data_IF_046318131043
#
_entry.id   IF_046318131043
#
_cell.length_a   1.000
_cell.length_b   1.000
_cell.length_c   1.000
_cell.angle_alpha   90.00
_cell.angle_beta   90.00
_cell.angle_gamma   90.00
#
_symmetry.space_group_name_H-M   'P 1'
#
loop_
_entity.id
_entity.type
_entity.pdbx_description
1 polymer ?
#
# COMPACT_ATOMS: atom_id res chain seq x y z
N UNK A 1 -17.78 -27.95 -42.17
CA UNK A 1 -16.84 -27.49 -42.37
C UNK A 1 -16.15 -26.18 -41.83
N UNK A 2 -17.12 -24.85 -41.95
CA UNK A 2 -16.77 -23.94 -41.38
C UNK A 2 -16.25 -23.94 -40.09
N UNK A 3 -16.92 -25.01 -39.45
CA UNK A 3 -16.86 -25.05 -37.44
C UNK A 3 -15.21 -25.33 -37.49
N UNK A 4 -14.94 -26.56 -38.42
CA UNK A 4 -13.58 -26.54 -38.19
C UNK A 4 -12.77 -25.92 -38.73
N UNK A 5 -12.76 -25.17 -39.61
CA UNK A 5 -11.96 -23.67 -39.79
C UNK A 5 -12.08 -22.84 -39.08
N UNK A 6 -13.31 -22.66 -38.15
CA UNK A 6 -13.33 -21.62 -37.00
C UNK A 6 -12.15 -22.40 -35.75
N UNK A 7 -12.72 -23.66 -35.40
CA UNK A 7 -11.67 -23.88 -34.75
C UNK A 7 -9.77 -23.88 -34.67
N UNK A 8 -9.65 -23.95 -36.15
CA UNK A 8 -8.29 -23.60 -36.86
C UNK A 8 -8.04 -22.87 -36.72
N UNK A 9 -8.50 -21.74 -37.14
CA UNK A 9 -8.37 -20.17 -37.35
C UNK A 9 -8.20 -19.85 -35.23
N UNK A 10 -8.83 -20.11 -34.36
CA UNK A 10 -9.05 -20.33 -33.08
C UNK A 10 -7.58 -20.38 -32.40
N UNK A 11 -6.92 -21.84 -32.44
CA UNK A 11 -5.64 -22.42 -32.35
C UNK A 11 -4.73 -21.30 -33.03
N UNK A 12 -4.53 -21.59 -33.84
CA UNK A 12 -3.36 -20.14 -34.62
C UNK A 12 -3.39 -19.32 -34.22
N UNK A 13 -4.94 -18.30 -34.37
CA UNK A 13 -4.86 -16.81 -33.40
C UNK A 13 -5.15 -16.73 -31.95
N UNK A 14 -5.02 -17.88 -31.15
CA UNK A 14 -4.09 -18.08 -29.89
C UNK A 14 -2.83 -18.05 -29.90
N UNK A 15 -2.12 -19.30 -31.11
CA UNK A 15 -0.46 -19.09 -30.38
C UNK A 15 0.16 -18.08 -31.04
N UNK A 16 -0.59 -17.44 -31.77
CA UNK A 16 0.20 -15.95 -32.77
C UNK A 16 0.16 -14.81 -31.84
N UNK A 17 -1.18 -14.58 -31.09
CA UNK A 17 -1.61 -13.97 -29.65
C UNK A 17 -0.55 -13.92 -28.32
N UNK A 18 -0.27 -15.21 -28.38
CA UNK A 18 0.79 -15.78 -27.16
C UNK A 18 2.14 -15.16 -27.22
N UNK A 19 2.54 -15.37 -28.64
CA UNK A 19 4.15 -14.92 -28.81
C UNK A 19 3.81 -13.20 -29.07
N UNK A 20 3.05 -12.73 -29.84
CA UNK A 20 3.27 -10.95 -29.83
C UNK A 20 2.23 -10.49 -29.17
N UNK A 21 1.88 -11.28 -28.04
CA UNK A 21 1.37 -10.32 -26.69
C UNK A 21 2.76 -9.92 -25.99
N UNK A 22 3.30 -8.70 -25.32
CA UNK A 22 4.24 -8.65 -24.18
C UNK A 22 3.61 -8.53 -22.84
N UNK A 23 2.61 -9.15 -22.19
CA UNK A 23 2.34 -9.64 -21.11
C UNK A 23 3.10 -10.95 -20.42
N UNK A 24 4.22 -11.01 -20.93
CA UNK A 24 5.04 -12.08 -19.93
C UNK A 24 5.65 -11.11 -18.35
N UNK A 25 6.50 -11.91 -17.78
CA UNK A 25 6.67 -12.16 -16.61
C UNK A 25 7.68 -10.77 -16.32
N UNK A 26 7.43 -9.95 -15.12
CA UNK A 26 8.33 -9.17 -15.04
C UNK A 26 9.94 -9.04 -14.83
N UNK A 27 11.26 -8.62 -14.93
CA UNK A 27 12.26 -9.26 -14.36
C UNK A 27 12.20 -9.63 -12.93
N UNK A 28 13.00 -10.84 -12.59
CA UNK A 28 12.98 -11.24 -11.47
C UNK A 28 14.35 -11.16 -10.48
N UNK A 29 14.24 -10.46 -9.57
CA UNK A 29 15.17 -9.92 -8.60
C UNK A 29 15.70 -10.48 -7.30
N UNK A 30 14.93 -11.83 -7.09
CA UNK A 30 15.27 -12.47 -6.30
C UNK A 30 15.66 -14.34 -6.49
N UNK A 31 15.94 -14.73 -5.86
CA UNK A 31 16.02 -16.43 -5.84
C UNK A 31 15.50 -17.38 -6.48
N UNK A 32 14.27 -17.23 -6.63
CA UNK A 32 13.05 -17.56 -7.24
C UNK A 32 13.04 -17.61 -9.04
N UNK A 33 13.97 -17.87 -9.70
CA UNK A 33 13.63 -17.99 -10.85
C UNK A 33 13.08 -19.34 -11.28
N UNK A 34 13.20 -20.42 -10.63
CA UNK A 34 12.95 -21.71 -10.38
C UNK A 34 11.41 -21.82 -10.63
N UNK A 35 10.57 -20.61 -9.94
CA UNK A 35 9.20 -20.86 -10.18
C UNK A 35 8.92 -20.16 -11.47
N UNK A 36 9.52 -19.15 -11.93
CA UNK A 36 9.52 -18.93 -13.41
C UNK A 36 9.94 -20.58 -14.75
N UNK A 37 10.31 -21.39 -14.11
CA UNK A 37 11.37 -22.52 -14.82
C UNK A 37 9.87 -23.17 -14.82
N UNK A 38 9.21 -23.64 -13.80
CA UNK A 38 8.27 -24.33 -13.42
C UNK A 38 6.74 -23.78 -14.34
N UNK A 39 6.73 -22.78 -14.39
CA UNK A 39 5.56 -22.07 -15.09
C UNK A 39 5.52 -22.07 -16.41
N UNK A 40 6.97 -21.92 -16.93
CA UNK A 40 7.54 -21.78 -18.59
C UNK A 40 7.37 -23.30 -18.81
N UNK A 41 7.42 -24.42 -17.89
CA UNK A 41 7.60 -25.52 -18.27
C UNK A 41 6.29 -26.58 -18.32
N UNK A 42 5.01 -25.63 -17.67
CA UNK A 42 3.59 -26.15 -17.37
C UNK A 42 3.15 -25.38 -19.06
N UNK A 43 3.59 -24.20 -19.08
CA UNK A 43 2.59 -23.72 -20.27
C UNK A 43 3.01 -24.17 -21.53
N UNK A 44 4.13 -24.97 -21.63
CA UNK A 44 5.33 -25.40 -22.99
C UNK A 44 4.21 -26.89 -23.38
N UNK A 45 4.08 -27.49 -21.90
CA UNK A 45 3.48 -28.82 -22.42
C UNK A 45 1.58 -28.57 -22.40
N UNK A 46 1.55 -27.84 -21.56
CA UNK A 46 -0.46 -27.75 -21.87
C UNK A 46 -0.44 -26.95 -22.85
N UNK A 47 0.31 -25.93 -23.42
CA UNK A 47 0.35 -25.41 -25.08
C UNK A 47 0.34 -26.31 -25.87
N UNK A 48 0.98 -27.07 -25.82
CA UNK A 48 1.17 -28.58 -26.75
C UNK A 48 0.12 -28.85 -26.83
N UNK A 49 -0.45 -29.44 -25.46
CA UNK A 49 -1.52 -30.53 -25.28
C UNK A 49 -2.80 -29.97 -26.09
N UNK A 50 -3.64 -28.52 -25.99
CA UNK A 50 -4.08 -27.56 -26.69
C UNK A 50 -3.99 -27.79 -28.00
N UNK A 51 -2.89 -27.83 -28.73
CA UNK A 51 -2.46 -27.53 -29.41
C UNK A 51 -3.43 -28.60 -30.47
N UNK A 52 -2.48 -29.64 -29.87
CA UNK A 52 -3.02 -31.31 -30.35
C UNK A 52 -4.24 -31.25 -30.72
N UNK A 53 -4.91 -31.14 -29.02
CA UNK A 53 -6.46 -31.75 -28.98
C UNK A 53 -7.29 -30.83 -29.92
N UNK A 54 -7.09 -29.50 -29.89
CA UNK A 54 -8.08 -29.07 -30.79
C UNK A 54 -7.46 -28.87 -32.43
N UNK A 55 -6.08 -28.98 -32.88
CA UNK A 55 -6.36 -29.34 -34.30
C UNK A 55 -6.83 -31.12 -34.73
N UNK A 56 -6.74 -31.89 -33.74
CA UNK A 56 -7.26 -33.18 -33.55
C UNK A 56 -8.83 -33.03 -33.35
N UNK A 57 -9.86 -32.09 -33.00
CA UNK A 57 -10.90 -32.06 -32.77
C UNK A 57 -11.39 -31.67 -34.22
N UNK A 58 -10.72 -30.55 -34.75
CA UNK A 58 -10.98 -29.92 -35.97
C UNK A 58 -11.04 -31.01 -37.43
N UNK A 59 -9.85 -31.42 -37.14
CA UNK A 59 -9.96 -33.03 -38.05
C UNK A 59 -11.00 -33.45 -38.21
N UNK A 60 -11.44 -34.24 -37.07
CA UNK A 60 -12.38 -35.30 -36.47
C UNK A 60 -13.91 -34.19 -37.17
N UNK A 61 -14.28 -33.09 -36.76
CA UNK A 61 -15.09 -32.72 -37.39
C UNK A 61 -15.21 -32.22 -38.92
N UNK A 62 -13.97 -32.26 -39.51
CA UNK A 62 -13.85 -32.30 -41.31
C UNK A 62 -13.98 -33.94 -41.56
N UNK A 63 -13.29 -34.80 -40.76
CA UNK A 63 -13.40 -36.04 -41.22
C UNK A 63 -15.01 -36.66 -41.60
N UNK A 64 -15.28 -36.54 -40.27
CA UNK A 64 -16.38 -37.18 -39.22
C UNK A 64 -17.62 -36.62 -39.76
N UNK A 65 -17.99 -35.50 -40.43
CA UNK A 65 -19.06 -34.55 -40.95
C UNK A 65 -20.05 -35.54 -41.85
N UNK A 66 -21.19 -35.35 -41.45
CA UNK A 66 -22.07 -36.31 -42.07
C UNK A 66 -22.12 -36.08 -43.73
N UNK A 67 -22.31 -37.23 -44.56
CA UNK A 67 -22.42 -37.12 -46.08
C UNK A 67 -23.26 -38.00 -46.27
N UNK A 68 -24.04 -37.56 -47.59
CA UNK A 68 -25.23 -38.45 -48.00
C UNK A 68 -24.96 -40.30 -48.25
N UNK A 69 -25.57 -41.05 -48.00
CA UNK A 69 -25.08 -42.13 -47.76
C UNK A 69 -24.11 -42.65 -46.64
N UNK A 70 -23.56 -41.76 -46.33
CA UNK A 70 -23.29 -42.76 -45.23
C UNK A 70 -23.52 -42.80 -43.91
N UNK A 71 -23.37 -43.88 -42.78
CA UNK A 71 -23.88 -43.84 -41.55
C UNK A 71 -22.69 -44.25 -40.52
N UNK A 72 -22.84 -43.42 -39.73
CA UNK A 72 -21.75 -43.79 -38.34
C UNK A 72 -21.50 -45.24 -37.82
N UNK A 73 -20.34 -45.26 -37.42
CA UNK A 73 -20.52 -46.83 -36.91
C UNK A 73 -20.40 -46.74 -35.57
N UNK A 74 -21.44 -47.73 -35.11
CA UNK A 74 -21.50 -47.61 -33.11
C UNK A 74 -20.51 -48.66 -32.66
N UNK A 75 -19.83 -47.55 -32.10
CA UNK A 75 -18.44 -48.28 -31.27
C UNK A 75 -18.64 -47.25 -29.96
N UNK A 76 -19.39 -48.00 -28.53
CA UNK A 76 -19.82 -46.84 -27.56
C UNK A 76 -18.72 -46.96 -26.85
N UNK A 77 -17.66 -47.83 -26.64
CA UNK A 77 -16.84 -48.23 -25.72
C UNK A 77 -15.72 -48.83 -26.34
N UNK A 78 -14.26 -47.95 -26.08
CA UNK A 78 -13.23 -48.98 -26.15
C UNK A 78 -11.85 -48.40 -25.41
N UNK A 79 -12.32 -49.52 -24.32
CA UNK A 79 -11.38 -49.52 -23.48
C UNK A 79 -9.95 -49.57 -23.44
N UNK A 80 -9.37 -50.01 -24.53
CA UNK A 80 -7.97 -50.05 -25.03
C UNK A 80 -6.98 -48.22 -24.90
N UNK A 81 -8.10 -47.95 -25.75
CA UNK A 81 -7.80 -46.36 -25.90
C UNK A 81 -8.14 -45.66 -24.89
N UNK A 82 -9.21 -46.18 -24.09
CA UNK A 82 -9.12 -45.27 -22.77
C UNK A 82 -7.95 -45.50 -21.46
N UNK A 83 -7.64 -46.45 -21.64
CA UNK A 83 -6.80 -46.90 -20.84
C UNK A 83 -5.55 -46.42 -21.12
N UNK A 84 -5.42 -46.15 -22.61
CA UNK A 84 -3.79 -45.25 -22.37
C UNK A 84 -3.93 -43.91 -22.93
N UNK A 85 -5.12 -43.32 -23.21
CA UNK A 85 -4.96 -41.66 -23.14
C UNK A 85 -5.24 -41.83 -21.36
N UNK A 86 -5.79 -42.57 -20.60
CA UNK A 86 -5.49 -42.43 -18.92
C UNK A 86 -4.14 -42.53 -18.31
N UNK A 87 -3.43 -43.71 -19.04
CA UNK A 87 -1.92 -43.84 -18.28
C UNK A 87 -0.91 -42.28 -18.71
N UNK A 88 -1.16 -41.88 -20.28
CA UNK A 88 -0.69 -40.87 -20.97
C UNK A 88 -0.97 -39.72 -19.98
N UNK A 89 -1.91 -39.45 -19.89
CA UNK A 89 -2.46 -38.37 -18.74
C UNK A 89 -1.94 -38.06 -17.74
N UNK A 90 -2.13 -39.24 -17.17
CA UNK A 90 -1.46 -39.34 -15.28
C UNK A 90 -0.05 -39.45 -15.46
N UNK A 91 0.65 -39.94 -16.67
CA UNK A 91 2.08 -39.90 -16.56
C UNK A 91 2.71 -38.01 -17.05
N UNK A 92 1.73 -37.25 -17.54
CA UNK A 92 2.14 -35.90 -17.64
C UNK A 92 1.58 -35.12 -17.09
N UNK A 93 0.51 -35.53 -15.98
CA UNK A 93 0.36 -34.29 -14.73
C UNK A 93 1.52 -34.67 -13.50
N UNK A 94 1.71 -36.05 -13.68
CA UNK A 94 3.11 -36.51 -12.69
C UNK A 94 4.23 -35.91 -13.00
N UNK A 95 4.46 -35.40 -14.24
CA UNK A 95 5.52 -34.99 -14.94
C UNK A 95 5.99 -33.36 -14.45
N UNK A 96 4.51 -33.00 -14.60
CA UNK A 96 4.30 -31.49 -14.68
C UNK A 96 4.41 -30.70 -12.92
N UNK A 97 3.39 -31.90 -12.12
CA UNK A 97 3.23 -31.86 -10.65
C UNK A 97 5.10 -32.34 -10.03
N UNK A 98 5.83 -33.12 -10.14
CA UNK A 98 6.46 -33.01 -9.38
C UNK A 98 7.80 -32.23 -9.28
N UNK A 99 7.99 -31.57 -10.30
CA UNK A 99 9.03 -30.26 -9.98
C UNK A 99 8.22 -28.67 -9.63
N UNK A 100 7.03 -28.48 -9.69
CA UNK A 100 6.03 -27.67 -8.32
C UNK A 100 6.27 -27.81 -6.77
N UNK A 101 6.43 -29.25 -6.89
CA UNK A 101 6.45 -30.15 -5.37
C UNK A 101 7.52 -29.35 -4.72
N UNK A 102 8.88 -29.70 -5.61
CA UNK A 102 9.96 -29.48 -5.22
C UNK A 102 9.93 -27.84 -4.96
N UNK A 103 9.79 -27.18 -6.01
CA UNK A 103 10.01 -25.52 -5.69
C UNK A 103 9.53 -24.95 -4.35
N UNK A 104 8.15 -25.89 -4.00
CA UNK A 104 6.94 -25.83 -3.23
C UNK A 104 7.37 -25.90 -1.61
N UNK A 105 8.48 -27.26 -1.69
CA UNK A 105 8.91 -27.73 -0.35
C UNK A 105 10.02 -26.33 -0.28
N UNK A 106 10.72 -25.91 -0.94
CA UNK A 106 12.09 -25.13 -1.34
C UNK A 106 11.49 -23.64 -0.77
N UNK A 107 10.20 -23.25 -1.02
CA UNK A 107 9.65 -21.86 -0.79
C UNK A 107 8.85 -22.06 1.02
N UNK A 108 8.56 -23.45 1.17
CA UNK A 108 8.26 -23.45 3.04
C UNK A 108 9.31 -23.67 3.64
N UNK A 109 10.24 -23.98 3.25
CA UNK A 109 11.70 -23.98 4.14
C UNK A 109 13.07 -23.02 4.30
N UNK A 110 12.66 -21.89 5.28
CA UNK A 110 13.37 -21.02 5.50
C UNK A 110 14.66 -21.33 5.94
N UNK A 111 15.79 -20.95 5.16
CA UNK A 111 16.98 -20.90 5.80
C UNK A 111 17.42 -20.48 6.79
N UNK A 112 18.24 -21.51 8.03
CA UNK A 112 18.63 -21.12 9.55
C UNK A 112 18.73 -19.60 9.51
N UNK A 113 19.67 -18.83 8.87
CA UNK A 113 20.62 -17.56 8.35
C UNK A 113 19.64 -16.65 8.10
N UNK A 114 18.33 -16.90 7.64
CA UNK A 114 17.63 -15.86 7.21
C UNK A 114 17.02 -14.83 8.13
N UNK A 115 17.71 -13.76 8.31
CA UNK A 115 16.71 -12.59 9.28
C UNK A 115 15.19 -12.00 9.21
N UNK A 116 14.40 -12.31 10.35
CA UNK A 116 13.11 -12.30 10.59
C UNK A 116 12.85 -10.86 10.94
N UNK A 117 12.22 -10.19 10.10
CA UNK A 117 11.46 -8.56 9.53
C UNK A 117 10.12 -9.34 9.88
N UNK A 118 9.07 -7.89 10.53
CA UNK A 118 8.09 -7.98 10.85
C UNK A 118 7.35 -6.99 9.95
N UNK A 119 6.27 -7.78 8.80
CA UNK A 119 5.71 -6.73 8.30
C UNK A 119 3.82 -6.07 8.58
N UNK A 120 3.67 -5.80 9.15
CA UNK A 120 2.28 -5.10 9.31
C UNK A 120 1.50 -4.47 8.37
N UNK A 121 0.44 -5.06 7.81
CA UNK A 121 -0.31 -4.53 7.02
C UNK A 121 -1.61 -3.96 7.64
N UNK A 122 -1.83 -2.69 7.82
CA UNK A 122 -3.52 -2.14 8.04
C UNK A 122 -3.97 -1.32 6.80
N UNK A 123 -5.53 -0.88 7.03
CA UNK A 123 -6.24 0.16 6.10
C UNK A 123 -6.16 1.62 6.18
N UNK A 124 -4.85 1.88 4.99
CA UNK A 124 -4.31 1.10 3.96
C UNK A 124 -2.67 1.29 3.47
N UNK A 125 -2.17 0.99 4.66
CA UNK A 125 -0.55 1.25 4.72
C UNK A 125 0.18 0.18 5.04
N UNK A 126 1.25 0.41 5.44
CA UNK A 126 2.39 -0.50 5.66
C UNK A 126 3.33 0.08 6.86
N UNK A 127 3.56 -1.14 7.85
CA UNK A 127 4.53 -0.40 8.86
C UNK A 127 5.26 -2.13 8.86
N UNK A 128 7.28 -1.25 9.37
CA UNK A 128 7.90 -2.36 9.09
C UNK A 128 8.79 -2.28 10.55
N UNK A 129 8.94 -3.54 10.77
CA UNK A 129 9.48 -3.60 12.21
C UNK A 129 10.61 -4.77 11.78
N UNK A 130 12.07 -4.24 12.77
CA UNK A 130 13.27 -4.69 12.23
C UNK A 130 14.04 -5.04 13.58
N UNK A 131 14.69 -6.50 13.50
CA UNK A 131 14.99 -6.56 14.89
C UNK A 131 16.28 -5.71 14.83
N UNK A 132 16.62 -5.46 15.90
CA UNK A 132 17.57 -4.28 16.40
C UNK A 132 19.37 -5.19 16.47
N UNK A 133 20.18 -4.49 16.97
CA UNK A 133 21.84 -5.30 17.24
C UNK A 133 21.79 -6.96 17.62
N UNK A 134 20.84 -7.27 18.45
CA UNK A 134 20.75 -8.53 18.73
C UNK A 134 20.25 -9.14 17.63
N UNK A 135 20.18 -9.21 16.41
CA UNK A 135 19.00 -9.59 15.49
C UNK A 135 17.67 -10.42 15.68
N UNK A 136 17.03 -10.20 16.70
CA UNK A 136 15.91 -10.85 17.32
C UNK A 136 14.68 -9.42 17.71
N UNK A 137 13.58 -10.09 17.08
CA UNK A 137 12.65 -9.36 17.41
C UNK A 137 11.97 -9.73 18.92
N UNK A 138 11.32 -8.75 18.98
CA UNK A 138 11.09 -9.13 20.82
C UNK A 138 9.42 -9.75 20.73
N UNK A 139 9.20 -9.89 22.13
CA UNK A 139 7.73 -10.08 21.80
C UNK A 139 6.79 -9.04 21.87
N UNK A 140 5.96 -9.30 21.43
CA UNK A 140 4.65 -8.70 21.24
C UNK A 140 3.09 -8.60 21.35
N UNK A 141 2.60 -7.74 22.20
CA UNK A 141 1.25 -8.28 22.48
C UNK A 141 0.10 -6.90 22.49
N UNK A 142 -1.33 -7.33 21.89
CA UNK A 142 -1.95 -6.41 21.48
C UNK A 142 -2.71 -5.17 22.36
N UNK A 143 -2.15 -5.71 23.25
CA UNK A 143 -2.50 -4.85 25.00
C UNK A 143 -1.02 -3.87 24.90
N UNK A 144 -0.03 -3.75 24.16
CA UNK A 144 1.24 -2.50 23.94
C UNK A 144 0.99 -1.94 22.71
N UNK A 145 -0.52 -2.12 21.81
CA UNK A 145 -0.26 -1.36 20.93
C UNK A 145 -0.73 0.48 21.22
N UNK A 146 -0.15 1.53 20.60
CA UNK A 146 -0.32 2.59 20.53
C UNK A 146 0.52 3.07 19.26
N UNK A 147 -0.06 4.40 19.37
CA UNK A 147 0.94 5.65 17.91
C UNK A 147 2.35 5.23 17.94
N UNK A 148 2.76 4.94 19.07
CA UNK A 148 4.36 4.81 19.12
C UNK A 148 4.97 3.51 19.42
N UNK A 149 4.03 2.58 18.62
CA UNK A 149 3.96 1.17 19.78
C UNK A 149 2.83 0.51 18.31
N UNK A 150 2.82 0.50 17.25
CA UNK A 150 1.97 -0.22 16.57
C UNK A 150 2.05 -1.75 16.20
N UNK A 151 2.74 -2.05 16.34
CA UNK A 151 3.06 -3.44 16.33
C UNK A 151 3.06 -4.02 18.32
N UNK A 152 2.97 -3.51 18.93
CA UNK A 152 2.30 -3.67 20.80
C UNK A 152 3.40 -4.43 21.12
N UNK A 153 5.23 -4.29 20.56
CA UNK A 153 6.18 -4.61 21.08
C UNK A 153 6.05 -4.66 22.86
N UNK A 154 6.39 -5.64 23.48
CA UNK A 154 6.32 -5.43 25.30
C UNK A 154 7.51 -4.73 25.19
N UNK A 155 7.12 -3.87 26.21
CA UNK A 155 8.28 -2.94 26.71
C UNK A 155 9.27 -3.52 27.97
N UNK A 156 9.04 -4.75 28.20
CA UNK A 156 9.70 -5.26 29.55
C UNK A 156 10.44 -6.44 28.75
N UNK A 157 10.35 -7.08 27.75
CA UNK A 157 11.01 -7.99 26.85
C UNK A 157 12.20 -7.14 26.15
N UNK A 158 13.30 -7.55 26.86
CA UNK A 158 15.10 -6.81 26.24
C UNK A 158 15.66 -7.34 25.26
N UNK A 159 14.81 -8.35 24.54
CA UNK A 159 15.19 -8.57 22.80
C UNK A 159 14.42 -7.55 21.70
N UNK A 160 12.96 -6.63 23.08
CA UNK A 160 12.24 -6.06 22.01
C UNK A 160 13.01 -4.87 22.15
N UNK A 161 13.67 -3.87 22.87
CA UNK A 161 13.71 -3.12 23.35
C UNK A 161 14.98 -1.96 21.76
N UNK A 162 15.99 -2.81 21.55
CA UNK A 162 16.47 -2.53 19.85
C UNK A 162 16.30 -2.55 18.96
N UNK A 163 14.80 -2.93 19.08
CA UNK A 163 13.49 -3.25 17.75
C UNK A 163 13.77 -1.81 17.18
N UNK A 164 14.04 -1.80 15.79
CA UNK A 164 13.27 -0.65 14.91
C UNK A 164 11.79 -0.31 14.43
N UNK A 165 11.39 0.40 14.75
CA UNK A 165 9.97 0.58 14.19
C UNK A 165 9.80 1.46 12.80
N UNK A 166 9.68 1.37 11.80
CA UNK A 166 9.74 2.44 10.32
C UNK A 166 7.60 2.28 10.20
N UNK A 167 7.23 3.49 10.54
CA UNK A 167 5.92 3.71 10.23
C UNK A 167 5.99 4.62 8.87
N UNK A 168 6.24 3.74 7.87
CA UNK A 168 6.29 4.37 6.21
C UNK A 168 6.42 3.31 5.08
N UNK A 169 5.60 3.30 5.00
CA UNK A 169 5.05 2.36 3.15
C UNK A 169 6.34 1.95 2.59
N UNK A 170 7.89 1.70 3.30
CA UNK A 170 8.88 1.73 3.05
C UNK A 170 9.80 0.81 3.67
N UNK A 171 10.51 -0.15 2.99
CA UNK A 171 11.03 -1.12 3.46
C UNK A 171 12.54 -1.13 3.11
N UNK A 172 13.68 -1.52 3.87
CA UNK A 172 14.85 -1.34 3.41
C UNK A 172 15.52 -2.06 3.67
N UNK A 173 15.83 -3.59 3.01
CA UNK A 173 16.68 -4.72 2.83
C UNK A 173 17.88 -4.58 2.47
N UNK A 174 18.98 -5.44 2.65
CA UNK A 174 20.77 -5.34 2.20
C UNK A 174 20.47 -6.81 1.18
N UNK A 175 21.11 -6.58 0.45
CA UNK A 175 21.31 -7.45 -0.79
C UNK A 175 22.12 -8.68 -0.69
N UNK A 176 21.44 -9.68 -1.03
CA UNK A 176 22.31 -11.00 -1.10
C UNK A 176 21.63 -12.15 0.53
N UNK A 177 21.43 -11.52 1.38
CA UNK A 177 20.83 -12.11 2.54
C UNK A 177 19.45 -12.74 2.46
N UNK A 178 19.25 -13.68 2.97
CA UNK A 178 18.09 -14.41 2.79
C UNK A 178 17.51 -13.62 4.24
N UNK A 179 15.85 -12.96 3.61
CA UNK A 179 15.01 -12.91 4.75
C UNK A 179 13.63 -13.30 4.80
N UNK A 180 13.26 -13.30 6.03
CA UNK A 180 12.21 -14.20 6.44
C UNK A 180 11.35 -13.05 7.10
N UNK A 181 10.32 -13.02 6.26
CA UNK A 181 8.95 -11.93 6.50
C UNK A 181 7.91 -12.09 7.21
N UNK A 182 8.05 -11.99 8.42
CA UNK A 182 6.75 -12.64 9.44
C UNK A 182 5.11 -11.17 9.33
N UNK A 183 4.12 -11.70 8.80
CA UNK A 183 3.49 -10.77 8.11
C UNK A 183 2.03 -11.08 9.33
N UNK A 184 1.68 -9.81 9.67
CA UNK A 184 0.51 -9.57 10.48
C UNK A 184 -0.44 -8.45 9.47
N UNK A 185 -1.88 -8.75 9.80
CA UNK A 185 -2.52 -7.62 9.55
C UNK A 185 -3.39 -6.93 11.61
N UNK A 186 -3.92 -6.25 11.09
CA UNK A 186 -4.57 -5.28 12.76
C UNK A 186 -6.07 -5.21 12.08
N UNK A 187 -6.18 -5.53 10.71
CA UNK A 187 -7.56 -5.55 10.93
C UNK A 187 -8.48 -6.58 10.21
N UNK A 188 -8.30 -6.35 8.60
CA UNK A 188 -8.86 -6.96 7.91
C UNK A 188 -7.96 -7.74 7.16
N UNK A 189 -8.10 -8.63 6.20
CA UNK A 189 -7.27 -9.18 4.92
C UNK A 189 -6.93 -8.10 4.13
N UNK A 190 -5.38 -8.91 4.26
CA UNK A 190 -4.12 -8.13 3.32
C UNK A 190 -3.43 -9.25 2.87
N UNK A 191 -3.02 -8.48 1.68
CA UNK A 191 -1.67 -9.58 1.12
C UNK A 191 -0.49 -8.52 0.99
N UNK A 192 0.46 -9.87 1.07
CA UNK A 192 1.89 -9.22 1.04
C UNK A 192 2.41 -9.37 -0.17
N UNK A 193 2.54 -8.69 -1.47
CA UNK A 193 3.02 -8.95 -2.73
C UNK A 193 4.36 -8.14 -3.05
N UNK A 194 5.37 -8.89 -3.79
CA UNK A 194 6.23 -8.53 -4.18
C UNK A 194 6.62 -8.91 -5.63
N UNK A 195 6.02 -8.60 -6.97
CA UNK A 195 5.76 -9.34 -8.11
C UNK A 195 7.39 -9.56 -8.61
N UNK A 196 8.30 -8.72 -8.56
CA UNK A 196 9.75 -8.86 -8.91
C UNK A 196 10.47 -10.29 -8.07
N UNK A 197 9.73 -10.08 -6.96
CA UNK A 197 10.56 -11.59 -6.09
C UNK A 197 9.99 -12.62 -6.35
N UNK A 198 8.81 -13.13 -6.70
CA UNK A 198 8.04 -14.09 -7.10
C UNK A 198 7.34 -14.41 -5.30
N UNK A 199 7.10 -13.76 -5.30
CA UNK A 199 6.41 -13.96 -3.34
C UNK A 199 5.30 -12.70 -2.88
N UNK A 200 4.12 -14.25 -2.42
CA UNK A 200 2.53 -13.78 -2.45
C UNK A 200 2.33 -14.35 -1.09
N UNK A 201 1.67 -13.70 -0.16
CA UNK A 201 1.46 -14.33 1.01
C UNK A 201 0.15 -13.33 1.90
N UNK A 202 -0.61 -14.22 1.83
CA UNK A 202 -2.15 -13.19 2.60
C UNK A 202 -1.75 -13.00 4.24
N UNK A 203 -2.01 -11.95 4.85
CA UNK A 203 -1.98 -11.48 6.09
C UNK A 203 -3.22 -11.65 7.13
N UNK A 204 -3.69 -12.60 7.64
CA UNK A 204 -4.56 -12.59 7.98
C UNK A 204 -4.77 -12.47 9.44
N UNK A 205 -5.77 -11.32 10.14
CA UNK A 205 -5.99 -10.80 11.13
C UNK A 205 -5.88 -12.19 12.43
N UNK A 206 -5.02 -12.04 13.36
CA UNK A 206 -4.92 -13.16 14.27
C UNK A 206 -4.05 -14.19 14.09
N UNK A 207 -3.26 -13.76 12.85
CA UNK A 207 -2.38 -15.31 12.41
C UNK A 207 -1.17 -14.30 12.36
N UNK A 208 -0.07 -15.58 12.34
CA UNK A 208 0.89 -14.88 11.59
C UNK A 208 1.68 -15.55 10.78
N UNK A 209 1.72 -15.38 9.49
CA UNK A 209 1.63 -16.13 8.53
C UNK A 209 3.57 -15.50 8.04
N UNK A 210 4.21 -16.40 7.09
CA UNK A 210 5.52 -16.40 6.97
C UNK A 210 5.54 -16.41 5.69
N UNK A 211 6.99 -15.66 4.77
CA UNK A 211 7.24 -15.97 3.62
C UNK A 211 8.50 -15.75 3.87
N UNK A 212 10.03 -16.20 2.75
CA UNK A 212 11.05 -16.00 2.48
C UNK A 212 11.69 -15.50 1.26
N UNK A 213 12.68 -14.84 1.07
CA UNK A 213 13.19 -14.36 -0.03
C UNK A 213 14.78 -14.30 0.38
N UNK A 214 15.54 -14.18 -1.11
CA UNK A 214 17.42 -13.55 -1.05
C UNK A 214 17.35 -12.76 -2.07
N UNK A 215 17.19 -10.99 -2.05
CA UNK A 215 16.82 -10.11 -3.06
C UNK A 215 18.44 -9.89 -3.84
N UNK A 216 18.73 -10.19 -5.05
CA UNK A 216 20.00 -10.33 -5.79
C UNK A 216 20.65 -8.83 -6.44
N UNK A 217 19.42 -7.89 -6.82
CA UNK A 217 19.39 -6.65 -7.48
C UNK A 217 18.91 -6.01 -6.83
N UNK A 218 20.12 -4.95 -6.18
CA UNK A 218 20.01 -3.27 -5.49
C UNK A 218 18.66 -2.72 -6.86
N UNK A 219 17.96 -2.04 -6.19
CA UNK A 219 16.51 -1.13 -6.40
C UNK A 219 15.63 -0.97 -5.52
N UNK A 220 14.33 -0.62 -6.57
CA UNK A 220 13.03 -0.28 -5.94
C UNK A 220 12.12 -0.81 -6.15
N UNK A 221 11.46 -1.69 -5.92
CA UNK A 221 10.12 -2.67 -6.08
C UNK A 221 9.35 -2.44 -4.98
N UNK A 222 7.74 -2.64 -6.25
CA UNK A 222 6.53 -2.02 -5.33
C UNK A 222 6.16 -3.21 -4.34
N UNK A 223 5.56 -2.92 -3.23
CA UNK A 223 4.92 -3.80 -2.42
C UNK A 223 3.54 -3.34 -2.59
N UNK A 224 2.42 -4.76 -3.50
CA UNK A 224 1.05 -4.67 -3.44
C UNK A 224 0.78 -5.37 -2.26
N UNK A 225 -0.78 -4.78 -2.18
CA UNK A 225 -1.71 -5.63 -1.56
C UNK A 225 -2.64 -6.27 -2.83
N UNK A 226 -2.99 -7.48 -3.13
CA UNK A 226 -3.56 -8.39 -3.74
C UNK A 226 -4.96 -8.95 -2.97
N UNK A 227 -5.27 -8.50 -2.01
CA UNK A 227 -6.28 -9.07 -1.37
C UNK A 227 -7.45 -7.77 -1.00
N UNK A 228 -8.70 -7.80 -1.73
CA UNK A 228 -9.69 -6.83 -1.13
C UNK A 228 -9.53 -6.42 0.45
N UNK A 229 -8.96 -5.47 0.54
CA UNK A 229 -9.25 -4.77 2.36
C UNK A 229 -10.26 -3.73 2.24
N UNK A 230 -10.94 -3.67 1.44
CA UNK A 230 -11.66 -2.27 1.75
C UNK A 230 -11.20 -1.00 0.17
N UNK A 231 -11.80 -0.07 0.90
CA UNK A 231 -12.58 0.93 -0.72
C UNK A 231 -10.92 1.69 -0.93
N UNK A 232 -9.93 1.85 -0.32
CA UNK A 232 -8.53 2.27 -0.62
C UNK A 232 -7.43 0.69 -0.70
N UNK A 233 -8.22 0.09 -1.27
CA UNK A 233 -7.60 -1.74 -1.42
C UNK A 233 -6.40 -0.85 -2.76
N UNK A 234 -7.01 -0.24 -3.85
CA UNK A 234 -5.82 0.31 -4.91
C UNK A 234 -5.02 1.04 -4.48
N UNK A 235 -5.22 2.29 -3.42
CA UNK A 235 -3.95 2.95 -3.25
C UNK A 235 -3.15 2.38 -2.17
N UNK A 236 -3.58 1.22 -1.29
CA UNK A 236 -2.15 0.39 -0.42
C UNK A 236 -1.28 -0.02 -1.28
N UNK A 237 -0.14 0.51 -1.38
CA UNK A 237 1.20 0.41 -2.06
C UNK A 237 2.17 1.11 -1.38
N UNK A 238 3.03 0.19 -1.42
CA UNK A 238 4.56 0.17 -0.49
C UNK A 238 5.37 0.40 -1.13
N UNK A 239 7.03 0.27 -0.84
CA UNK A 239 7.80 -0.19 -1.84
C UNK A 239 8.69 -1.04 -0.51
N UNK A 240 9.52 -1.96 -1.15
CA UNK A 240 10.64 -2.27 -0.63
C UNK A 240 12.25 -2.13 -1.49
N UNK A 241 12.44 -1.67 -0.94
CA UNK A 241 14.25 -0.70 -1.33
C UNK A 241 15.17 -1.90 -0.80
N UNK A 242 16.03 -2.31 -1.84
CA UNK A 242 17.39 -3.39 -1.57
C UNK A 242 18.54 -2.68 -2.10
N UNK A 243 19.12 -2.01 -0.97
CA UNK A 243 20.62 -1.07 -0.82
C UNK A 243 21.77 -2.05 -0.89
N UNK A 244 23.00 -1.88 -0.75
CA UNK A 244 23.97 -2.42 -0.53
C UNK A 244 24.08 -2.63 0.96
N UNK A 245 25.13 -3.33 1.03
CA UNK A 245 25.25 -3.36 3.11
C UNK A 245 25.60 -2.38 3.45
N UNK A 246 26.48 -1.55 3.05
CA UNK A 246 26.84 0.14 3.70
C UNK A 246 25.40 0.93 2.88
N UNK A 247 24.44 1.42 2.32
CA UNK A 247 23.76 1.83 2.43
C UNK A 247 22.52 1.75 3.47
N UNK A 248 22.53 0.02 3.55
CA UNK A 248 21.22 -0.20 4.50
C UNK A 248 22.04 -0.01 5.91
N UNK A 249 22.86 -0.44 5.97
CA UNK A 249 24.02 0.04 7.49
C UNK A 249 23.51 1.61 8.17
N UNK A 250 23.98 2.49 6.92
CA UNK A 250 23.78 3.70 6.75
C UNK A 250 22.30 4.42 6.86
N UNK A 251 21.13 3.55 6.35
CA UNK A 251 20.02 3.88 6.40
C UNK A 251 19.09 3.34 8.19
N UNK A 252 19.36 2.00 8.39
CA UNK A 252 18.83 1.72 9.58
C UNK A 252 19.39 2.10 10.90
N UNK A 253 21.07 2.94 10.93
CA UNK A 253 21.28 3.98 11.83
C UNK A 253 21.21 4.72 12.09
N UNK A 254 20.29 5.42 11.28
CA UNK A 254 19.50 6.70 11.00
C UNK A 254 18.20 6.54 11.68
N UNK A 255 17.85 5.23 12.56
CA UNK A 255 16.39 4.84 12.66
C UNK A 255 16.22 4.97 14.66
N UNK A 256 15.64 5.66 15.00
CA UNK A 256 15.60 5.25 16.48
C UNK A 256 15.33 3.31 16.68
N UNK A 257 15.81 2.83 17.67
CA UNK A 257 15.32 2.02 18.33
C UNK A 257 14.31 2.55 19.51
N UNK A 258 13.53 1.25 19.85
CA UNK A 258 12.15 0.99 20.72
C UNK A 258 12.63 1.72 21.93
N UNK A 259 13.64 1.11 22.05
CA UNK A 259 13.92 2.04 23.59
C UNK A 259 14.29 3.74 23.10
N UNK A 260 14.89 3.84 22.34
CA UNK A 260 15.01 5.49 22.09
C UNK A 260 14.11 6.08 21.89
N UNK A 261 12.85 5.64 21.25
CA UNK A 261 11.58 6.31 21.14
C UNK A 261 10.39 6.13 22.24
N UNK A 262 10.64 5.09 22.93
CA UNK A 262 9.91 5.12 24.69
C UNK A 262 11.08 5.81 25.48
N UNK A 263 11.92 6.51 25.41
CA UNK A 263 13.04 7.25 26.38
C UNK A 263 12.84 8.71 25.96
N UNK A 264 12.21 8.88 24.54
CA UNK A 264 12.04 10.50 24.65
C UNK A 264 11.15 11.24 25.10
N UNK A 265 11.35 12.73 25.68
CA UNK A 265 11.34 13.40 26.77
C UNK A 265 9.36 13.88 26.04
N UNK A 266 8.73 13.52 27.03
CA UNK A 266 7.54 14.14 26.66
C UNK A 266 7.34 15.78 26.18
N UNK A 267 6.73 16.06 25.40
CA UNK A 267 7.09 17.13 24.80
C UNK A 267 6.98 18.84 25.74
N UNK A 268 7.50 19.69 25.89
CA UNK A 268 7.81 20.85 26.40
C UNK A 268 6.67 22.21 26.39
N UNK A 269 5.23 21.72 26.69
CA UNK A 269 4.32 22.70 26.11
C UNK A 269 4.62 24.37 26.35
N UNK A 270 5.28 24.79 27.19
CA UNK A 270 5.95 26.24 27.42
C UNK A 270 7.05 26.35 26.49
N UNK A 271 7.89 25.86 26.18
CA UNK A 271 8.56 26.05 24.80
C UNK A 271 8.06 26.45 23.60
N UNK A 272 7.02 25.36 23.32
CA UNK A 272 6.15 25.12 22.25
C UNK A 272 5.52 26.48 22.16
N UNK A 273 5.03 26.69 23.61
CA UNK A 273 4.43 28.43 23.56
C UNK A 273 4.83 29.40 23.16
N UNK A 274 6.19 29.33 23.72
CA UNK A 274 6.92 30.60 23.65
C UNK A 274 7.33 30.35 22.08
N UNK A 275 7.43 29.52 21.29
CA UNK A 275 7.61 29.48 19.82
C UNK A 275 6.60 29.65 19.02
N UNK A 276 5.65 29.36 19.33
CA UNK A 276 4.33 30.02 18.90
C UNK A 276 3.97 30.77 18.35
N UNK A 277 4.56 32.02 19.74
CA UNK A 277 3.95 33.91 18.97
C UNK A 277 4.30 33.88 17.74
N UNK A 278 5.50 33.08 17.02
CA UNK A 278 5.42 33.84 15.83
C UNK A 278 4.24 33.81 15.03
N UNK A 279 3.74 32.33 15.03
CA UNK A 279 3.02 31.59 14.16
C UNK A 279 1.41 32.12 14.36
N UNK A 280 1.29 32.67 15.53
CA UNK A 280 0.04 33.40 16.33
C UNK A 280 -0.40 34.50 15.08
N UNK A 281 0.96 35.02 14.62
CA UNK A 281 1.08 36.49 13.71
C UNK A 281 -0.37 36.35 12.37
N UNK A 282 -0.44 34.77 11.79
CA UNK A 282 -1.07 34.74 10.78
C UNK A 282 -2.27 33.62 11.10
N UNK A 283 -1.56 32.26 11.85
CA UNK A 283 -2.94 31.49 12.62
C UNK A 283 -3.49 31.81 13.53
N UNK A 284 -3.75 32.94 14.41
CA UNK A 284 -4.09 33.66 15.18
C UNK A 284 -3.61 32.76 16.63
N UNK A 285 -3.91 33.47 17.60
CA UNK A 285 -3.35 33.45 19.23
C UNK A 285 -4.02 31.97 19.29
N UNK A 286 -5.51 31.70 19.07
CA UNK A 286 -5.84 30.61 19.77
C UNK A 286 -5.97 29.12 19.00
N UNK A 287 -4.88 29.60 17.54
CA UNK A 287 -4.81 29.05 16.69
C UNK A 287 -6.29 28.69 15.29
N UNK A 288 -6.90 29.31 15.53
CA UNK A 288 -8.53 29.61 14.40
C UNK A 288 -8.33 29.83 13.57
N UNK A 289 -6.82 30.65 12.72
CA UNK A 289 -6.67 30.47 11.62
C UNK A 289 -7.11 31.97 10.97
N UNK A 290 -6.82 32.54 9.76
CA UNK A 290 -7.35 33.80 9.11
C UNK A 290 -7.21 33.79 7.52
N UNK A 291 -8.63 33.55 7.02
CA UNK A 291 -8.81 33.78 6.19
C UNK A 291 -7.96 34.68 5.32
N UNK A 292 -8.27 35.62 5.09
CA UNK A 292 -7.50 36.95 4.63
C UNK A 292 -5.83 36.62 4.29
N UNK A 293 -5.36 36.04 5.35
CA UNK A 293 -3.81 35.95 4.85
C UNK A 293 -3.61 34.33 4.37
N UNK A 294 -4.88 33.33 4.29
CA UNK A 294 -4.64 31.95 3.91
C UNK A 294 -4.00 31.22 4.86
N UNK A 295 -4.26 31.80 6.18
CA UNK A 295 -3.36 31.30 7.49
C UNK A 295 -4.97 30.09 7.72
N UNK A 296 -4.48 29.00 7.76
CA UNK A 296 -5.80 27.84 8.11
C UNK A 296 -5.52 27.82 9.64
N UNK A 297 -6.78 27.10 10.34
CA UNK A 297 -6.89 26.77 11.56
C UNK A 297 -6.28 25.84 11.62
N UNK A 298 -5.22 26.10 12.74
CA UNK A 298 -4.32 24.70 13.56
C UNK A 298 -4.92 24.03 14.87
N UNK A 299 -5.82 24.97 15.59
CA UNK A 299 -6.42 24.38 17.09
C UNK A 299 -7.37 23.00 16.88
N UNK A 300 -7.32 22.03 17.31
CA UNK A 300 -7.86 20.64 17.15
C UNK A 300 -7.68 19.54 16.00
N UNK A 301 -6.18 20.25 15.83
CA UNK A 301 -5.84 18.95 14.95
C UNK A 301 -4.43 18.32 16.00
N UNK A 302 -4.52 17.07 15.13
CA UNK A 302 -3.73 16.10 16.63
C UNK A 302 -2.39 16.01 16.01
N UNK A 303 -1.44 16.29 17.06
CA UNK A 303 -0.11 16.37 16.96
C UNK A 303 0.90 15.68 16.01
N UNK A 304 0.96 14.25 15.99
CA UNK A 304 1.41 13.78 14.87
C UNK A 304 1.49 14.32 13.87
N UNK A 305 0.23 14.36 13.17
CA UNK A 305 -0.78 15.18 11.85
C UNK A 305 0.44 17.04 12.00
N UNK A 306 0.11 17.76 12.70
CA UNK A 306 0.98 18.78 12.90
C UNK A 306 2.32 18.73 12.46
N UNK A 307 3.22 17.75 13.48
CA UNK A 307 4.38 17.11 13.36
C UNK A 307 5.10 16.95 11.93
N UNK A 308 4.32 16.01 11.28
CA UNK A 308 4.24 15.93 9.88
C UNK A 308 4.51 16.76 8.92
N UNK A 309 2.82 17.65 9.21
CA UNK A 309 2.74 18.49 8.06
C UNK A 309 4.18 19.69 8.34
N UNK A 310 4.73 20.12 9.52
CA UNK A 310 6.42 20.90 9.35
C UNK A 310 6.89 20.38 9.32
N UNK A 311 7.39 19.31 9.68
CA UNK A 311 8.41 18.47 9.05
C UNK A 311 8.25 18.50 7.42
N UNK A 312 7.45 18.20 6.46
CA UNK A 312 6.94 18.26 5.36
C UNK A 312 7.68 19.58 4.78
N UNK A 313 7.20 20.92 5.57
CA UNK A 313 7.74 22.10 5.10
C UNK A 313 8.93 22.17 5.15
N UNK A 314 9.84 21.90 6.28
CA UNK A 314 10.78 21.69 6.65
C UNK A 314 12.16 20.84 5.68
N UNK A 315 11.02 19.65 5.26
CA UNK A 315 12.22 19.00 4.04
C UNK A 315 11.72 19.09 2.71
N UNK A 316 10.94 20.07 2.71
CA UNK A 316 10.48 20.55 1.32
C UNK A 316 9.58 18.99 0.57
N UNK A 317 8.97 18.42 1.21
CA UNK A 317 7.90 17.85 0.69
C UNK A 317 6.72 18.13 0.63
N UNK A 318 6.46 19.91 1.15
CA UNK A 318 4.68 20.73 0.89
C UNK A 318 6.11 22.32 0.68
N UNK A 319 5.25 22.77 -0.15
CA UNK A 319 5.19 24.32 -0.38
C UNK A 319 6.14 24.69 -1.34
N UNK A 320 7.12 23.42 -1.72
CA UNK A 320 7.94 23.90 -3.06
C UNK A 320 7.30 23.26 -4.49
N UNK A 321 6.37 22.84 -4.25
CA UNK A 321 5.88 22.59 -5.84
C UNK A 321 5.06 24.41 -6.53
N UNK A 322 5.47 24.32 -7.32
CA UNK A 322 5.33 25.65 -8.24
C UNK A 322 3.50 25.78 -8.53
N UNK A 323 2.93 27.12 -7.84
CA UNK A 323 1.70 27.33 -7.24
C UNK A 323 1.40 27.53 -6.08
N UNK A 324 2.35 26.77 -5.31
CA UNK A 324 1.74 26.63 -3.74
C UNK A 324 2.64 28.05 -2.92
N UNK A 325 2.14 29.16 -3.55
CA UNK A 325 2.62 30.36 -3.11
C UNK A 325 2.62 30.63 -1.37
N UNK A 326 1.22 30.20 -0.95
CA UNK A 326 1.06 29.87 0.44
C UNK A 326 1.87 28.59 1.28
N UNK A 327 2.01 27.84 0.86
CA UNK A 327 3.15 26.77 1.48
C UNK A 327 3.82 26.98 1.26
N UNK A 328 4.75 27.49 0.06
CA UNK A 328 6.02 28.36 0.36
C UNK A 328 6.22 29.40 1.60
N UNK A 329 5.45 30.05 1.67
CA UNK A 329 5.52 30.52 2.90
C UNK A 329 5.63 30.11 4.27
N UNK A 330 4.88 28.70 4.42
CA UNK A 330 4.93 27.53 5.65
C UNK A 330 6.78 27.32 5.51
N UNK A 331 7.62 26.88 4.11
CA UNK A 331 8.58 26.25 4.09
C UNK A 331 9.49 27.45 5.40
N UNK A 332 9.28 28.86 4.81
CA UNK A 332 10.28 29.52 5.74
C UNK A 332 9.75 30.05 7.59
N UNK A 333 8.54 29.45 7.67
CA UNK A 333 8.23 29.50 8.82
C UNK A 333 8.92 28.23 9.90
N UNK A 334 8.61 26.94 8.98
CA UNK A 334 8.86 25.56 9.63
C UNK A 334 10.24 25.69 9.94
N UNK A 335 10.95 26.23 9.05
CA UNK A 335 12.48 26.33 9.25
C UNK A 335 13.13 27.00 10.13
N UNK A 336 12.18 27.96 11.15
CA UNK A 336 12.62 28.48 12.23
C UNK A 336 13.01 27.45 13.61
N UNK A 337 12.25 26.70 12.99
CA UNK A 337 11.92 25.20 14.63
C UNK A 337 13.66 24.53 14.22
N UNK A 338 14.40 24.68 15.02
CA UNK A 338 15.85 24.49 14.38
C UNK A 338 16.01 22.78 14.58
N UNK A 339 15.12 22.24 15.23
CA UNK A 339 15.48 20.61 15.43
C UNK A 339 14.06 20.06 15.72
N UNK A 340 13.98 18.48 15.80
CA UNK A 340 13.15 17.70 15.97
C UNK A 340 12.28 17.62 17.55
N UNK A 341 13.25 18.63 18.59
CA UNK A 341 12.51 18.48 20.06
C UNK A 341 11.43 19.66 19.33
N UNK A 342 12.01 20.64 18.95
CA UNK A 342 11.36 22.39 18.50
C UNK A 342 10.20 21.96 17.78
N UNK A 343 9.85 20.75 16.85
CA UNK A 343 8.68 20.87 16.12
C UNK A 343 7.98 20.21 16.98
N UNK A 344 8.31 18.60 17.70
CA UNK A 344 7.45 18.11 18.78
C UNK A 344 6.83 19.06 19.76
N UNK A 345 7.78 20.02 20.30
CA UNK A 345 7.33 20.83 21.46
C UNK A 345 5.90 21.91 20.94
N UNK A 346 5.93 22.38 19.41
CA UNK A 346 5.31 23.03 18.79
C UNK A 346 4.51 22.43 18.63
N UNK A 347 4.35 21.26 17.78
CA UNK A 347 2.94 20.25 17.40
C UNK A 347 1.99 19.93 18.78
N UNK A 348 2.42 19.42 19.13
CA UNK A 348 1.68 19.17 21.32
C UNK A 348 1.24 20.77 21.39
N UNK A 349 2.15 21.42 21.53
CA UNK A 349 1.42 23.09 22.13
C UNK A 349 -0.11 23.31 21.34
N UNK A 350 0.10 23.14 19.73
CA UNK A 350 -0.69 23.34 19.19
C UNK A 350 -2.15 22.65 19.41
N UNK A 351 -1.47 21.62 19.39
CA UNK A 351 -2.99 20.10 20.01
C UNK A 351 -3.34 20.25 21.17
N UNK A 352 -2.89 21.25 22.23
CA UNK A 352 -3.12 21.27 23.34
C UNK A 352 -4.17 22.79 23.61
N UNK A 353 -3.82 23.43 22.46
CA UNK A 353 -5.12 25.00 22.46
C UNK A 353 -6.52 24.46 22.08
N UNK A 354 -7.74 25.19 22.88
CA UNK A 354 -8.71 24.73 22.56
C UNK A 354 -9.95 24.99 21.23
N UNK A 355 -10.07 23.32 20.93
CA UNK A 355 -10.82 23.36 19.66
C UNK A 355 -12.25 23.81 19.42
N UNK A 356 -11.87 25.25 19.09
CA UNK A 356 -12.98 26.29 18.59
C UNK A 356 -13.37 26.00 17.37
N UNK A 357 -14.50 25.18 16.62
CA UNK A 357 -15.05 25.36 15.35
C UNK A 357 -15.04 26.33 14.48
N UNK A 358 -14.48 26.43 13.62
CA UNK A 358 -14.52 27.56 12.30
C UNK A 358 -15.80 28.06 11.99
N UNK A 359 -16.22 29.12 12.16
CA UNK A 359 -17.05 29.37 11.31
C UNK A 359 -17.50 29.30 9.58
N UNK A 360 -18.89 29.08 9.46
CA UNK A 360 -19.30 28.85 8.06
C UNK A 360 -18.94 29.59 6.97
N UNK A 361 -18.32 29.26 6.02
CA UNK A 361 -17.84 30.42 4.94
C UNK A 361 -18.60 30.07 3.81
N UNK A 362 -18.69 28.51 3.46
CA UNK A 362 -19.10 28.13 2.26
C UNK A 362 -20.86 27.61 2.07
N UNK A 363 -21.06 27.88 1.26
CA UNK A 363 -22.82 26.97 1.06
C UNK A 363 -22.72 25.95 0.27
N UNK A 364 -23.24 24.86 0.84
CA UNK A 364 -23.28 23.47 -0.28
C UNK A 364 -25.05 22.69 0.17
N UNK A 365 -24.71 21.63 -0.62
CA UNK A 365 -25.89 20.80 -0.01
C UNK A 365 -25.52 19.80 0.47
N UNK A 366 -26.08 19.69 1.78
CA UNK A 366 -25.41 19.02 3.07
C UNK A 366 -25.83 17.35 2.87
N UNK A 367 -27.07 17.18 1.97
CA UNK A 367 -27.26 15.73 2.27
C UNK A 367 -26.25 15.11 0.93
N UNK A 368 -26.27 15.64 -0.31
CA UNK A 368 -25.04 15.60 -1.39
C UNK A 368 -23.59 14.89 -0.64
N UNK A 369 -23.30 16.37 0.36
CA UNK A 369 -21.85 16.14 0.97
C UNK A 369 -21.81 15.04 1.93
N UNK A 370 -23.07 14.67 2.54
CA UNK A 370 -23.11 13.26 3.26
C UNK A 370 -22.88 12.49 2.62
N UNK A 371 -23.45 12.13 1.61
CA UNK A 371 -23.34 11.11 1.05
C UNK A 371 -21.47 10.98 -0.11
N UNK A 372 -21.14 11.65 -0.45
CA UNK A 372 -19.91 12.20 -0.85
C UNK A 372 -19.00 12.09 0.15
N UNK A 373 -19.08 12.24 1.58
CA UNK A 373 -18.30 11.95 2.25
C UNK A 373 -18.19 10.50 2.42
N UNK A 374 -19.52 10.05 2.95
CA UNK A 374 -19.45 8.76 3.37
C UNK A 374 -18.55 7.55 2.20
N UNK A 375 -18.91 7.60 1.39
CA UNK A 375 -18.16 7.15 0.16
C UNK A 375 -17.14 7.20 0.04
N UNK A 376 -16.20 8.33 0.06
CA UNK A 376 -15.18 8.47 -0.50
C UNK A 376 -13.74 9.05 0.62
N UNK A 377 -14.84 9.55 1.81
CA UNK A 377 -13.77 9.97 3.17
C UNK A 377 -13.97 9.00 4.01
N UNK A 378 -14.91 8.46 4.49
CA UNK A 378 -15.09 8.18 6.15
C UNK A 378 -14.65 7.22 6.27
N UNK A 379 -13.73 6.01 5.54
CA UNK A 379 -13.26 4.80 5.56
C UNK A 379 -11.54 5.29 6.53
N UNK A 380 -10.83 6.44 5.71
CA UNK A 380 -10.11 7.46 6.72
C UNK A 380 -10.32 8.02 7.46
N UNK A 381 -11.32 8.97 7.08
CA UNK A 381 -10.86 10.14 8.45
C UNK A 381 -12.47 9.75 9.17
N UNK A 382 -12.70 8.50 9.30
CA UNK A 382 -14.13 8.46 10.22
C UNK A 382 -15.16 9.00 10.39
N UNK A 383 -15.94 7.97 10.20
CA UNK A 383 -17.61 8.50 10.29
C UNK A 383 -17.69 9.81 11.41
N UNK A 384 -17.43 10.53 12.26
CA UNK A 384 -17.46 11.40 13.41
C UNK A 384 -15.88 12.46 12.64
N UNK A 385 -15.50 12.23 11.20
CA UNK A 385 -14.22 13.07 10.86
C UNK A 385 -13.25 13.51 11.60
N UNK A 386 -13.24 12.80 13.03
CA UNK A 386 -11.97 13.25 13.58
C UNK A 386 -10.84 12.80 13.35
N UNK A 387 -10.33 11.77 12.65
CA UNK A 387 -9.36 11.80 11.88
C UNK A 387 -8.91 10.21 12.94
N UNK A 388 -7.57 9.62 12.57
CA UNK A 388 -7.23 9.21 13.32
C UNK A 388 -5.44 8.73 13.02
N UNK A 389 -4.57 8.24 14.00
CA UNK A 389 -3.12 7.92 13.71
C UNK A 389 -3.27 6.37 13.00
N UNK A 390 -4.46 6.17 13.38
CA UNK A 390 -4.31 4.09 12.66
C UNK A 390 -4.44 4.08 11.25
N UNK A 391 -5.17 5.35 10.58
CA UNK A 391 -5.34 5.29 9.14
C UNK A 391 -4.55 6.45 8.88
N UNK A 392 -3.61 7.53 9.04
CA UNK A 392 -2.39 8.33 8.88
C UNK A 392 -3.57 9.66 8.50
N UNK A 393 -4.68 9.72 8.49
CA UNK A 393 -6.07 10.66 8.18
C UNK A 393 -6.22 11.60 9.12
N UNK A 394 -6.05 13.02 9.24
CA UNK A 394 -6.06 13.84 10.00
C UNK A 394 -7.73 14.39 10.61
N UNK A 395 -8.03 14.96 11.15
CA UNK A 395 -9.28 15.25 11.25
C UNK A 395 -9.65 16.28 10.37
N UNK A 396 -11.25 16.33 10.38
CA UNK A 396 -11.54 17.06 9.05
C UNK A 396 -12.57 18.27 9.95
N UNK A 397 -13.39 17.42 10.44
CA UNK A 397 -14.35 18.13 11.39
C UNK A 397 -13.81 19.81 12.49
N UNK A 398 -14.79 20.65 12.03
CA UNK A 398 -14.83 21.78 12.90
C UNK A 398 -13.63 22.67 11.94
N UNK A 399 -12.30 22.31 11.07
CA UNK A 399 -11.62 22.93 10.13
C UNK A 399 -12.34 24.20 9.49
N UNK A 400 -11.48 25.18 8.94
CA UNK A 400 -11.93 26.09 7.95
C UNK A 400 -12.21 25.36 6.94
N UNK A 401 -13.85 25.32 6.18
CA UNK A 401 -14.35 25.35 4.95
C UNK A 401 -13.47 25.80 3.93
N UNK A 402 -13.10 27.03 3.94
CA UNK A 402 -12.58 27.34 2.34
C UNK A 402 -11.04 26.69 2.68
N UNK A 403 -10.31 26.08 3.36
CA UNK A 403 -9.25 25.75 3.64
C UNK A 403 -9.11 24.03 2.94
N UNK A 404 -10.26 23.81 3.19
CA UNK A 404 -10.89 22.17 2.77
C UNK A 404 -10.43 22.32 1.79
N UNK A 405 -11.98 22.58 0.76
CA UNK A 405 -11.60 23.25 -0.64
C UNK A 405 -10.82 23.07 -1.59
N UNK A 406 -9.90 24.21 -0.58
CA UNK A 406 -7.88 24.24 -1.01
C UNK A 406 -7.64 23.58 -1.11
N UNK A 407 -7.08 22.54 0.06
CA UNK A 407 -6.43 21.47 -0.02
C UNK A 407 -7.12 20.27 -0.83
N UNK A 408 -8.43 20.13 -1.79
CA UNK A 408 -8.95 18.98 -2.14
C UNK A 408 -8.04 19.37 -3.47
N UNK A 409 -8.15 20.50 -3.94
CA UNK A 409 -7.70 21.31 -5.52
C UNK A 409 -6.13 20.99 -5.50
N UNK A 410 -6.02 21.29 -4.34
CA UNK A 410 -4.22 21.04 -4.55
C UNK A 410 -3.33 19.50 -4.92
N UNK A 411 -4.75 18.96 -3.97
CA UNK A 411 -4.34 16.96 -4.47
C UNK A 411 -4.52 17.09 -5.69
N UNK A 412 -5.41 17.54 -6.45
CA UNK A 412 -5.78 17.43 -7.76
C UNK A 412 -5.09 17.34 -8.62
N UNK A 413 -4.77 19.04 -8.62
CA UNK A 413 -3.54 19.46 -9.46
C UNK A 413 -2.45 18.84 -9.01
N UNK A 414 -1.94 18.66 -7.89
CA UNK A 414 -0.14 17.57 -8.21
C UNK A 414 0.38 19.09 -7.01
N UNK A 415 -0.55 20.01 -6.74
CA UNK A 415 0.48 20.53 -6.08
C UNK A 415 0.40 20.43 -4.56
N UNK A 416 0.10 19.14 -4.40
CA UNK A 416 0.15 18.75 -2.98
C UNK A 416 0.18 17.27 -3.06
N UNK A 417 1.14 16.17 -2.56
CA UNK A 417 0.63 15.35 -2.20
C UNK A 417 1.75 14.12 -3.41
N UNK A 418 2.29 14.59 -4.59
CA UNK A 418 2.69 13.92 -5.51
C UNK A 418 4.71 13.91 -5.16
N UNK A 419 4.73 14.39 -4.05
CA UNK A 419 6.32 14.00 -3.41
C UNK A 419 6.35 12.58 -2.92
N UNK A 420 7.46 11.87 -3.19
CA UNK A 420 8.13 10.54 -3.22
C UNK A 420 7.80 10.33 -1.68
N UNK A 421 8.49 11.51 -1.04
CA UNK A 421 8.49 11.28 0.59
C UNK A 421 7.08 11.76 1.10
N UNK A 422 5.82 11.93 0.72
CA UNK A 422 4.19 12.16 0.65
C UNK A 422 3.31 10.88 0.36
N UNK A 423 3.99 9.59 0.62
CA UNK A 423 2.78 8.55 0.34
C UNK A 423 1.11 8.77 1.06
N UNK A 424 1.40 9.30 1.73
CA UNK A 424 -0.11 9.60 2.54
C UNK A 424 -0.69 10.88 1.75
N UNK A 425 -0.05 12.02 1.49
CA UNK A 425 -0.56 12.60 0.29
C UNK A 425 -0.57 12.22 -1.28
N UNK A 426 0.00 10.99 -1.57
CA UNK A 426 -0.56 10.33 -2.80
C UNK A 426 -1.40 9.69 -2.94
N UNK A 427 -2.26 9.03 -1.79
CA UNK A 427 -3.51 8.63 -1.32
C UNK A 427 -4.75 9.48 -1.73
N UNK A 428 -4.11 10.59 -1.19
CA UNK A 428 -5.10 11.58 -0.72
C UNK A 428 -5.22 12.36 -2.85
N UNK A 429 -4.28 12.37 -3.54
CA UNK A 429 -4.44 12.76 -4.90
C UNK A 429 -4.98 11.30 -5.54
N UNK A 430 -4.95 10.75 -5.26
CA UNK A 430 -6.14 9.08 -6.12
C UNK A 430 -7.37 9.67 -5.35
N UNK A 431 -7.79 10.12 -4.26
CA UNK A 431 -9.25 9.84 -3.45
C UNK A 431 -9.19 11.18 -3.54
N UNK A 432 -8.78 12.55 -3.99
CA UNK A 432 -9.34 13.86 -4.32
C UNK A 432 -9.75 13.82 -6.01
N UNK A 433 -9.05 12.65 -6.59
CA UNK A 433 -9.24 12.47 -8.16
C UNK A 433 -10.65 11.63 -8.34
N UNK A 434 -10.63 10.45 -7.38
CA UNK A 434 -11.82 9.67 -7.67
C UNK A 434 -13.00 10.50 -7.13
N UNK A 435 -13.27 11.73 -6.34
CA UNK A 435 -14.37 12.36 -6.41
C UNK A 435 -14.94 12.83 -7.61
N UNK A 436 -13.94 13.33 -8.34
CA UNK A 436 -14.19 14.16 -9.58
C UNK A 436 -14.55 13.39 -10.70
N UNK A 437 -14.78 12.19 -10.50
CA UNK A 437 -15.20 11.45 -11.18
C UNK A 437 -16.55 11.07 -12.32
N UNK A 438 -17.75 11.66 -11.49
CA UNK A 438 -18.81 11.44 -11.21
C UNK A 438 -20.03 12.77 -11.87
N UNK A 439 -19.22 14.13 -12.15
CA UNK A 439 -19.78 15.49 -12.57
C UNK A 439 -18.46 16.54 -13.43
N UNK A 440 -19.47 17.26 -13.97
CA UNK A 440 -18.60 18.38 -14.71
C UNK A 440 -18.45 19.38 -13.70
N UNK A 441 -18.56 19.94 -13.02
CA UNK A 441 -18.79 20.73 -11.92
C UNK A 441 -17.79 20.46 -10.56
N UNK A 442 -16.77 20.29 -10.60
CA UNK A 442 -15.95 19.77 -9.63
C UNK A 442 -15.51 20.49 -8.45
N UNK A 443 -16.02 21.68 -8.11
CA UNK A 443 -16.58 23.09 -7.28
C UNK A 443 -17.22 23.07 -6.47
N UNK A 444 -18.33 21.74 -6.69
CA UNK A 444 -19.69 22.18 -6.30
C UNK A 444 -19.73 20.96 -5.24
N UNK A 445 -19.04 19.74 -5.41
CA UNK A 445 -19.25 18.34 -5.00
C UNK A 445 -17.93 18.84 -3.44
N UNK A 446 -17.43 19.58 -3.88
CA UNK A 446 -16.14 19.87 -2.57
C UNK A 446 -16.67 20.92 -1.56
N UNK A 447 -17.30 21.61 -2.37
CA UNK A 447 -18.26 22.44 -1.59
C UNK A 447 -19.37 22.47 -0.59
N UNK A 448 -19.94 20.88 -0.95
CA UNK A 448 -21.19 20.21 -0.54
C UNK A 448 -20.91 19.57 0.63
N UNK A 449 -19.54 18.66 0.08
CA UNK A 449 -18.77 18.02 1.62
C UNK A 449 -18.02 19.35 2.64
N UNK A 450 -17.78 20.51 2.26
CA UNK A 450 -17.50 21.14 3.16
C UNK A 450 -18.82 21.42 4.17
N UNK A 451 -19.54 22.26 3.60
CA UNK A 451 -20.73 22.38 3.90
C UNK A 451 -21.29 21.20 4.95
N UNK A 452 -21.76 20.08 4.53
CA UNK A 452 -21.34 18.78 5.48
C UNK A 452 -20.59 18.98 6.36
N UNK A 453 -19.14 19.27 6.46
CA UNK A 453 -18.34 19.43 7.72
C UNK A 453 -19.08 20.24 8.52
N UNK A 454 -19.22 21.02 7.76
CA UNK A 454 -19.65 22.41 8.36
C UNK A 454 -20.74 22.14 9.72
N UNK A 455 -21.65 20.76 9.38
CA UNK A 455 -22.59 20.74 10.53
C UNK A 455 -22.17 19.80 11.06
N UNK A 456 -20.93 19.25 11.31
CA UNK A 456 -20.14 18.26 12.43
C UNK A 456 -19.13 19.21 13.42
N UNK A 457 -19.51 19.26 14.59
CA UNK A 457 -18.68 20.17 15.24
C UNK A 457 -18.39 19.54 16.74
#
# INVERSE_FOLDING_TARGET
MILAVVIFALVIGSVIFHFASPWWFTDIVSQWDSIDGVISITFWITGAVFVLCNLFLAYCVYKFRQKPGHKAVYEPENHKLESWLSAITTVGVIAMLAPGLFVWADFVTVPEEATEYEVMGQQWQWNFRYPGADGKLGTADTEFISELNPFGINPEDPNGMDDIVVNAPEMHLPIGKPVKALLRSNDVLHNYTVPQFRVKMDMVPGLVSYLWFQPEVTGRYDILCEELCGIGHFIMRGAVVIDTQEDYDAWIASKPTFAETQAMAAPDLAAGQAQYAVCASCHGAGGEGNQALNAPKLSGLQDWYIERQLNHFKTGVRGQTEGDQYGASMVGMANMLVDDTAVRNMSAYIASLPDVPAQPTIQGDIANGADIYDRNCAACHLDKRNGTWYTDAPKLSGMNDWYFVTQIKNFRSGIRGLHAADPYGEQMVSMATAMAAKNTDDTKEMEDVAAYLNTIR
#
